data_IF_791403331801
#
_entry.id   IF_791403331801
#
_cell.length_a   1.000
_cell.length_b   1.000
_cell.length_c   1.000
_cell.angle_alpha   90.00
_cell.angle_beta   90.00
_cell.angle_gamma   90.00
#
_symmetry.space_group_name_H-M   'P 1'
#
loop_
_entity.id
_entity.type
_entity.pdbx_description
1 polymer ?
#
# COMPACT_ATOMS: atom_id res chain seq x y z
N UNK A 1 -19.07 35.52 57.61
CA UNK A 1 -19.10 33.55 57.56
C UNK A 1 -19.76 33.25 56.30
N UNK A 2 -21.18 33.41 55.71
CA UNK A 2 -22.33 33.01 55.11
C UNK A 2 -22.07 32.69 53.88
N UNK A 3 -21.45 33.62 53.03
CA UNK A 3 -20.90 34.25 51.75
C UNK A 3 -19.78 33.17 51.00
N UNK A 4 -18.72 32.95 52.08
CA UNK A 4 -17.79 32.28 51.37
C UNK A 4 -17.96 30.63 50.77
N UNK A 5 -18.76 30.10 51.57
CA UNK A 5 -19.21 28.92 51.47
C UNK A 5 -20.03 28.66 49.99
N UNK A 6 -20.77 29.79 49.35
CA UNK A 6 -21.33 29.60 48.22
C UNK A 6 -20.60 29.96 47.01
N UNK A 7 -19.53 30.39 47.16
CA UNK A 7 -18.67 30.57 45.78
C UNK A 7 -17.88 29.20 45.60
N UNK A 8 -17.45 28.41 46.30
CA UNK A 8 -16.88 27.07 46.16
C UNK A 8 -17.82 26.10 45.26
N UNK A 9 -19.14 26.13 45.41
CA UNK A 9 -20.11 25.37 44.47
C UNK A 9 -19.99 25.36 43.00
N UNK A 10 -19.72 26.70 42.84
CA UNK A 10 -20.00 27.02 41.11
C UNK A 10 -18.71 26.31 40.09
N UNK A 11 -17.47 26.42 41.06
CA UNK A 11 -16.08 26.16 40.33
C UNK A 11 -16.34 24.46 39.64
N UNK A 12 -16.98 23.72 40.03
CA UNK A 12 -17.15 22.05 40.03
C UNK A 12 -17.43 22.08 38.34
N UNK A 13 -18.59 22.73 37.80
CA UNK A 13 -19.42 22.05 37.14
C UNK A 13 -18.92 22.64 35.24
N UNK A 14 -17.45 23.25 35.21
CA UNK A 14 -16.81 23.19 34.01
C UNK A 14 -15.70 22.06 33.25
N UNK A 15 -15.39 21.33 33.99
CA UNK A 15 -14.67 20.06 33.66
C UNK A 15 -15.51 18.63 33.00
N UNK A 16 -16.16 19.29 32.21
CA UNK A 16 -16.90 17.71 31.32
C UNK A 16 -17.61 18.35 29.57
N UNK A 17 -16.54 18.96 29.57
CA UNK A 17 -16.77 19.05 27.96
C UNK A 17 -15.68 19.17 26.82
N UNK A 18 -14.59 18.10 27.13
CA UNK A 18 -13.61 18.37 26.26
C UNK A 18 -13.12 16.91 25.78
N UNK A 19 -14.21 15.99 25.39
CA UNK A 19 -14.33 15.22 25.32
C UNK A 19 -13.84 15.50 23.04
N UNK A 20 -12.63 15.88 23.51
CA UNK A 20 -12.29 15.61 22.00
C UNK A 20 -12.31 14.08 21.15
N UNK A 21 -13.37 14.40 20.40
CA UNK A 21 -13.03 13.21 19.21
C UNK A 21 -11.70 13.10 18.31
N UNK A 22 -10.68 12.74 19.29
CA UNK A 22 -9.64 12.11 18.65
C UNK A 22 -10.16 11.38 17.26
N UNK A 23 -10.28 12.00 16.39
CA UNK A 23 -10.47 11.16 15.03
C UNK A 23 -9.38 10.69 14.39
N UNK A 24 -9.26 9.33 15.64
CA UNK A 24 -7.91 7.89 14.71
C UNK A 24 -7.82 8.67 13.53
N UNK A 25 -6.63 8.87 12.45
CA UNK A 25 -6.63 9.18 11.11
C UNK A 25 -7.21 7.76 11.06
N UNK A 26 -8.42 7.43 9.55
CA UNK A 26 -8.80 6.52 10.14
C UNK A 26 -8.44 5.36 8.69
N UNK A 27 -7.61 4.39 9.57
CA UNK A 27 -6.73 3.51 8.71
C UNK A 27 -7.24 2.77 7.54
N UNK A 28 -6.71 2.95 6.34
CA UNK A 28 -7.74 2.74 4.91
C UNK A 28 -7.59 1.22 5.24
N UNK A 29 -9.01 0.98 4.78
CA UNK A 29 -8.98 -0.58 4.68
C UNK A 29 -7.87 -1.05 3.32
N UNK A 30 -7.64 -2.24 3.60
CA UNK A 30 -6.63 -3.06 2.46
C UNK A 30 -7.29 -2.93 1.35
N UNK A 31 -8.79 -2.57 0.78
CA UNK A 31 -9.22 -2.58 -0.09
C UNK A 31 -9.02 -1.35 -0.69
N UNK A 32 -8.86 -0.34 0.23
CA UNK A 32 -8.92 1.41 -0.37
C UNK A 32 -7.24 1.79 -0.62
N UNK A 33 -6.54 0.79 0.40
CA UNK A 33 -5.12 0.91 -0.15
C UNK A 33 -5.11 0.19 -1.50
N UNK A 34 -5.08 -0.79 -2.08
CA UNK A 34 -5.37 -1.64 -3.36
C UNK A 34 -5.87 -0.77 -4.44
N UNK A 35 -7.05 -0.25 -3.76
CA UNK A 35 -7.74 0.72 -5.24
C UNK A 35 -6.95 1.92 -5.33
N UNK A 36 -5.95 2.85 -4.87
CA UNK A 36 -5.64 4.04 -4.80
C UNK A 36 -4.17 3.49 -5.54
N UNK A 37 -3.54 2.19 -4.96
CA UNK A 37 -2.51 1.62 -5.88
C UNK A 37 -2.65 1.35 -7.31
N UNK A 38 -3.56 0.45 -7.37
CA UNK A 38 -3.94 0.55 -9.10
C UNK A 38 -4.52 1.80 -9.60
N UNK A 39 -5.41 2.68 -9.16
CA UNK A 39 -5.23 4.28 -10.02
C UNK A 39 -4.20 4.43 -10.69
N UNK A 40 -3.18 4.79 -8.92
CA UNK A 40 -1.68 5.38 -9.28
C UNK A 40 -0.75 4.79 -10.35
N UNK A 41 -0.85 3.72 -10.12
CA UNK A 41 -0.20 2.45 -11.30
C UNK A 41 -0.69 2.38 -12.35
N UNK A 42 -1.82 2.62 -13.07
CA UNK A 42 -2.55 2.63 -13.98
C UNK A 42 -2.09 3.55 -14.67
N UNK A 43 -2.21 5.24 -13.90
CA UNK A 43 -1.65 6.37 -14.59
C UNK A 43 -0.59 6.25 -14.71
N UNK A 44 0.03 5.71 -13.94
CA UNK A 44 1.94 5.78 -14.23
C UNK A 44 2.41 5.17 -15.61
N UNK A 45 1.49 3.81 -15.85
CA UNK A 45 1.30 2.80 -16.94
C UNK A 45 0.71 3.09 -18.20
N UNK A 46 -0.08 4.01 -17.73
CA UNK A 46 -1.09 4.33 -19.30
C UNK A 46 -1.45 2.89 -19.71
N UNK A 47 -1.90 2.17 -18.51
CA UNK A 47 -2.92 1.33 -18.84
C UNK A 47 -4.02 1.28 -19.71
N UNK A 48 -5.04 0.44 -20.60
CA UNK A 48 -6.33 0.38 -20.91
C UNK A 48 -7.16 -0.10 -20.11
N UNK A 49 -8.27 -0.31 -20.45
CA UNK A 49 -9.58 -0.48 -19.81
C UNK A 49 -9.62 -1.45 -18.85
N UNK A 50 -8.87 -2.77 -20.05
CA UNK A 50 -9.10 -4.30 -19.26
C UNK A 50 -7.81 -4.47 -18.93
N UNK A 51 -6.49 -3.98 -18.96
CA UNK A 51 -5.96 -4.04 -17.96
C UNK A 51 -5.87 -3.44 -16.65
N UNK A 52 -6.62 -2.35 -16.47
CA UNK A 52 -7.00 -1.63 -15.02
C UNK A 52 -8.13 -2.34 -14.35
N UNK A 53 -9.32 -3.35 -14.99
CA UNK A 53 -9.75 -3.73 -14.68
C UNK A 53 -9.49 -5.64 -13.66
N UNK A 54 -7.36 -5.80 -14.76
CA UNK A 54 -7.46 -6.46 -13.73
C UNK A 54 -6.29 -6.42 -13.03
N UNK A 55 -5.37 -5.08 -13.24
CA UNK A 55 -5.04 -4.45 -12.15
C UNK A 55 -5.44 -4.37 -10.76
N UNK A 56 -6.77 -4.02 -10.71
CA UNK A 56 -7.45 -3.51 -9.75
C UNK A 56 -7.97 -4.70 -9.24
N UNK A 57 -8.39 -5.99 -9.43
CA UNK A 57 -9.05 -7.33 -8.96
C UNK A 57 -7.64 -7.72 -8.49
N UNK A 58 -6.40 -8.15 -8.86
CA UNK A 58 -5.21 -8.44 -8.59
C UNK A 58 -4.77 -7.85 -7.32
N UNK A 59 -4.81 -6.40 -7.12
CA UNK A 59 -4.50 -5.70 -6.03
C UNK A 59 -5.39 -5.99 -4.77
N UNK A 60 -7.17 -5.86 -5.11
CA UNK A 60 -7.44 -6.18 -4.30
C UNK A 60 -7.73 -7.50 -3.44
N UNK A 61 -7.76 -8.39 -4.08
CA UNK A 61 -7.52 -9.88 -3.86
C UNK A 61 -5.98 -9.90 -2.81
N UNK A 62 -5.13 -9.56 -3.77
CA UNK A 62 -4.04 -9.80 -3.11
C UNK A 62 -3.59 -8.86 -1.47
N UNK A 63 -3.96 -7.50 -1.61
CA UNK A 63 -3.84 -6.81 -0.61
C UNK A 63 -4.85 -7.33 0.58
N UNK A 64 -5.91 -8.04 0.10
CA UNK A 64 -6.49 -7.97 1.17
C UNK A 64 -6.59 -9.25 1.90
N UNK A 65 -6.45 -10.78 1.09
CA UNK A 65 -5.56 -12.04 1.76
C UNK A 65 -4.10 -11.50 2.20
N UNK A 66 -3.13 -10.52 1.84
CA UNK A 66 -1.63 -10.55 2.30
C UNK A 66 -1.84 -10.01 3.90
N UNK A 67 -3.28 -8.57 4.02
CA UNK A 67 -3.45 -8.51 5.41
C UNK A 67 -4.29 -9.65 6.42
N UNK A 68 -5.19 -9.92 5.68
CA UNK A 68 -6.07 -11.20 6.65
C UNK A 68 -4.75 -12.50 7.44
N UNK A 69 -3.50 -12.67 6.37
CA UNK A 69 -2.39 -13.68 6.90
C UNK A 69 -1.63 -13.08 8.27
N UNK A 70 -1.66 -11.74 7.69
CA UNK A 70 -0.75 -10.79 8.64
C UNK A 70 -1.33 -10.84 9.93
N UNK A 71 -2.87 -10.41 9.96
CA UNK A 71 -3.85 -10.72 10.97
C UNK A 71 -3.90 -11.65 11.99
N UNK A 72 -3.97 -12.76 11.10
CA UNK A 72 -3.84 -14.01 11.52
C UNK A 72 -2.42 -14.59 12.92
N UNK A 73 -1.08 -14.21 11.67
CA UNK A 73 -0.01 -14.59 12.18
C UNK A 73 0.33 -13.46 13.72
N UNK A 74 -0.47 -12.15 13.59
CA UNK A 74 -0.57 -11.12 14.88
C UNK A 74 -1.44 -12.02 15.72
N UNK A 75 -2.52 -12.57 15.68
CA UNK A 75 -3.32 -12.86 16.56
C UNK A 75 -2.62 -14.16 17.63
N UNK A 76 -1.83 -14.74 16.50
CA UNK A 76 -1.41 -16.46 17.34
C UNK A 76 -0.05 -15.49 18.05
N UNK A 77 0.05 -14.23 18.45
CA UNK A 77 1.24 -13.68 19.10
C UNK A 77 2.29 -13.75 18.39
N UNK A 78 3.04 -13.59 17.21
CA UNK A 78 4.03 -13.23 16.82
C UNK A 78 3.82 -11.84 16.64
N UNK A 79 4.96 -11.43 16.96
CA UNK A 79 5.77 -10.19 17.38
C UNK A 79 6.97 -10.16 15.97
N UNK A 80 7.29 -10.80 15.60
CA UNK A 80 8.58 -11.15 14.73
C UNK A 80 8.20 -10.30 13.67
N UNK A 81 9.58 -9.25 12.81
CA UNK A 81 9.09 -8.44 11.62
C UNK A 81 9.43 -9.33 10.83
N UNK A 82 10.55 -10.39 10.85
CA UNK A 82 10.40 -11.32 9.66
C UNK A 82 9.41 -12.07 8.89
N UNK A 83 8.56 -12.54 10.28
CA UNK A 83 7.24 -12.86 9.83
C UNK A 83 6.63 -12.20 8.64
N UNK A 84 6.16 -11.08 9.70
CA UNK A 84 5.55 -10.25 8.37
C UNK A 84 6.43 -9.51 6.86
N UNK A 85 7.51 -9.24 7.17
CA UNK A 85 8.30 -9.19 5.80
C UNK A 85 8.12 -10.53 4.84
N UNK A 86 8.08 -11.76 5.38
CA UNK A 86 8.12 -13.09 4.55
C UNK A 86 6.67 -12.93 3.71
N UNK A 87 5.81 -12.59 4.80
CA UNK A 87 4.19 -12.95 4.27
C UNK A 87 3.99 -11.64 3.04
N UNK A 88 4.57 -10.39 2.88
CA UNK A 88 4.07 -9.46 2.56
C UNK A 88 5.43 -9.40 1.51
N UNK A 89 6.62 -9.74 1.51
CA UNK A 89 7.25 -10.73 0.19
C UNK A 89 6.48 -11.62 -0.56
N UNK A 90 5.98 -13.21 -0.25
CA UNK A 90 5.19 -13.60 -1.20
C UNK A 90 4.16 -13.33 -1.27
N UNK A 91 3.17 -12.18 -0.84
CA UNK A 91 2.08 -11.74 -1.50
C UNK A 91 2.68 -10.78 -3.05
N UNK A 92 3.56 -9.86 -2.60
CA UNK A 92 4.04 -8.89 -3.45
C UNK A 92 4.64 -10.06 -4.76
N UNK A 93 5.13 -11.15 -4.52
CA UNK A 93 5.49 -11.86 -5.61
C UNK A 93 3.98 -12.89 -6.53
N UNK A 94 3.13 -13.00 -5.64
CA UNK A 94 1.88 -13.87 -6.47
C UNK A 94 1.50 -12.30 -7.17
N UNK A 95 1.97 -10.88 -6.79
CA UNK A 95 1.14 -10.02 -7.55
C UNK A 95 2.20 -9.83 -8.75
N UNK A 96 3.48 -9.85 -8.52
CA UNK A 96 4.38 -9.77 -9.46
C UNK A 96 3.94 -10.75 -11.07
N UNK A 97 3.89 -12.07 -10.59
CA UNK A 97 3.49 -12.97 -11.29
C UNK A 97 2.21 -13.26 -12.10
N UNK A 98 1.18 -12.59 -11.18
CA UNK A 98 -0.28 -12.44 -11.77
C UNK A 98 0.14 -11.09 -13.23
N UNK A 99 0.66 -10.04 -12.95
CA UNK A 99 0.60 -8.88 -13.21
C UNK A 99 1.74 -9.06 -14.63
N UNK A 100 2.38 -9.92 -14.80
CA UNK A 100 3.04 -10.46 -16.03
C UNK A 100 2.41 -11.10 -16.94
N UNK A 101 1.19 -11.72 -17.15
CA UNK A 101 0.05 -12.18 -17.59
C UNK A 101 -1.07 -10.94 -18.36
N UNK A 102 -0.98 -9.78 -17.79
CA UNK A 102 -1.64 -8.84 -17.83
C UNK A 102 -1.00 -7.38 -18.16
N UNK A 103 0.30 -7.17 -18.12
CA UNK A 103 0.91 -6.07 -18.92
C UNK A 103 1.56 -6.71 -19.64
N UNK A 104 2.04 -5.65 -20.97
CA UNK A 104 2.79 -6.02 -22.05
C UNK A 104 4.32 -5.32 -21.35
N UNK A 105 5.04 -6.14 -21.95
CA UNK A 105 6.84 -6.43 -21.71
C UNK A 105 7.25 -4.91 -21.46
N UNK A 106 7.05 -3.83 -21.85
CA UNK A 106 7.79 -2.36 -21.25
C UNK A 106 6.95 -1.65 -20.00
N UNK A 107 5.28 -2.01 -20.05
CA UNK A 107 4.77 -1.76 -19.09
C UNK A 107 4.77 -2.65 -17.90
N UNK A 108 5.58 -3.83 -17.58
CA UNK A 108 5.86 -5.03 -16.80
C UNK A 108 6.82 -4.46 -16.12
N UNK A 109 8.46 -3.82 -16.93
CA UNK A 109 9.23 -3.80 -16.42
C UNK A 109 8.94 -2.07 -16.33
N UNK A 110 8.42 -1.33 -16.63
CA UNK A 110 8.10 0.01 -15.89
C UNK A 110 7.51 -0.31 -14.35
N UNK A 111 6.69 -1.53 -14.59
CA UNK A 111 6.01 -1.81 -12.92
C UNK A 111 6.95 -2.25 -11.80
N UNK A 112 7.68 -2.84 -12.73
CA UNK A 112 8.85 -3.93 -11.58
C UNK A 112 10.04 -2.23 -11.16
N UNK A 113 10.08 -1.38 -11.83
CA UNK A 113 10.86 -0.25 -11.75
C UNK A 113 10.09 0.49 -10.65
N UNK A 114 8.98 0.94 -10.86
CA UNK A 114 7.93 1.39 -9.62
C UNK A 114 8.35 0.82 -8.43
N UNK A 115 8.14 -0.73 -8.39
CA UNK A 115 8.66 -1.44 -7.19
C UNK A 115 10.19 -1.37 -6.71
N UNK A 116 10.69 -0.94 -7.57
CA UNK A 116 12.21 -0.92 -6.86
C UNK A 116 13.04 -2.41 -6.91
N UNK A 117 12.30 -2.90 -7.98
CA UNK A 117 12.63 -4.90 -8.03
C UNK A 117 13.89 -4.89 -10.30
N UNK A 118 13.15 -3.60 -10.47
CA UNK A 118 13.72 -3.20 -11.86
C UNK A 118 15.01 -2.91 -12.25
N UNK A 119 16.23 -3.34 -11.09
CA UNK A 119 17.39 -2.71 -11.48
C UNK A 119 18.16 -3.19 -12.54
N UNK A 120 17.69 -3.84 -12.91
CA UNK A 120 18.44 -4.93 -14.19
C UNK A 120 18.69 -4.14 -15.68
N UNK A 121 17.53 -3.16 -15.43
CA UNK A 121 16.84 -2.75 -16.57
C UNK A 121 17.11 -1.42 -16.69
N UNK A 122 17.61 -1.26 -17.90
CA UNK A 122 17.82 0.33 -18.31
C UNK A 122 17.30 1.01 -19.57
N UNK A 123 16.62 2.25 -18.83
CA UNK A 123 16.04 2.59 -20.47
C UNK A 123 17.21 3.54 -21.68
N UNK A 124 16.79 3.00 -22.84
CA UNK A 124 17.31 2.97 -24.38
C UNK A 124 16.98 5.12 -24.68
N UNK A 125 18.08 5.00 -26.43
CA UNK A 125 17.90 5.96 -26.70
C UNK A 125 16.61 6.13 -27.09
N UNK A 126 16.09 5.06 -27.58
CA UNK A 126 14.48 5.53 -28.13
C UNK A 126 13.19 5.08 -27.12
N UNK A 127 13.69 5.31 -25.82
CA UNK A 127 12.75 5.31 -24.51
C UNK A 127 12.45 3.85 -24.28
N UNK A 128 12.60 2.84 -24.84
CA UNK A 128 12.30 1.51 -24.37
C UNK A 128 13.58 1.09 -23.16
N UNK A 129 12.62 0.27 -22.46
CA UNK A 129 13.52 -0.37 -21.40
C UNK A 129 14.20 -1.74 -21.85
N UNK A 130 15.65 -2.25 -21.65
CA UNK A 130 16.15 -3.26 -22.13
C UNK A 130 17.19 -3.42 -20.55
N UNK A 131 17.66 -5.05 -21.07
CA UNK A 131 18.28 -5.77 -19.59
C UNK A 131 19.71 -4.65 -19.99
N UNK A 132 20.36 -4.36 -18.87
CA UNK A 132 21.81 -3.74 -18.83
C UNK A 132 22.74 -4.52 -19.81
N UNK A 133 22.87 -5.73 -19.94
CA UNK A 133 24.04 -7.04 -20.50
C UNK A 133 23.81 -6.79 -22.15
N UNK A 134 22.38 -6.35 -22.84
CA UNK A 134 21.91 -6.30 -24.09
C UNK A 134 22.52 -4.88 -24.39
N UNK A 135 22.32 -3.97 -23.48
CA UNK A 135 22.86 -2.76 -23.95
C UNK A 135 24.54 -2.62 -24.22
N UNK A 136 25.23 -3.54 -23.14
CA UNK A 136 26.52 -3.82 -23.08
C UNK A 136 27.10 -4.40 -24.53
N UNK A 137 26.10 -5.32 -25.30
CA UNK A 137 26.50 -6.31 -26.57
C UNK A 137 26.21 -4.92 -27.80
N UNK A 138 25.65 -4.11 -27.64
CA UNK A 138 25.19 -3.58 -28.61
C UNK A 138 26.01 -2.16 -29.11
N UNK A 139 27.29 -2.12 -28.21
CA UNK A 139 28.39 -1.07 -28.34
C UNK A 139 29.61 -1.60 -28.46
#
# INVERSE_FOLDING_TARGET
>A
MRYAILCFLTAAAMLCCNVASAQDPQQKSPEEIAIEQADKIGKELNLNSTQMFYMDSILRHNYTEMYAEIEFARARGSQDQQTYKTLSDKWMQKTFDALKGVLDEQQYIRYLKLMGKGKEYKKGKDGLYYLKEDLKKKK
#
